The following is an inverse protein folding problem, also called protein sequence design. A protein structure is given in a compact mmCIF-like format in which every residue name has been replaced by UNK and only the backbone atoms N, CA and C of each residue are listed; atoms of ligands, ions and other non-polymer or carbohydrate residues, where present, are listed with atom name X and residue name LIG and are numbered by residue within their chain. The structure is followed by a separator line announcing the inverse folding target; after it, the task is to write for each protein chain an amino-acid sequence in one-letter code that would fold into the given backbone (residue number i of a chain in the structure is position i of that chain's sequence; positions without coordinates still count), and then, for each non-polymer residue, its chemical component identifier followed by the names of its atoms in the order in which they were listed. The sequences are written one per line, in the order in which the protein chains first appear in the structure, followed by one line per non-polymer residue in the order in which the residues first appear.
data_IF_791542582942
#
_entry.id   IF_791542582942
#
_cell.length_a   1.000
_cell.length_b   1.000
_cell.length_c   1.000
_cell.angle_alpha   90.00
_cell.angle_beta   90.00
_cell.angle_gamma   90.00
#
_symmetry.space_group_name_H-M   'P 1'
#
loop_
_entity.id
_entity.type
_entity.pdbx_description
1 polymer ?
#
# COMPACT_ATOMS: atom_id res chain seq x y z
N UNK A 1 11.91 15.74 28.66
CA UNK A 1 12.19 15.40 27.54
C UNK A 1 10.85 15.70 26.78
N UNK A 2 11.40 16.73 25.81
CA UNK A 2 10.08 17.01 25.20
C UNK A 2 9.78 15.63 23.58
N UNK A 3 8.83 15.19 24.39
CA UNK A 3 8.63 13.93 23.45
C UNK A 3 8.04 14.85 21.97
N UNK A 4 9.22 14.74 20.99
CA UNK A 4 9.14 15.32 19.43
C UNK A 4 8.19 14.14 18.81
N UNK A 5 7.39 14.43 18.66
CA UNK A 5 6.31 13.21 17.46
C UNK A 5 7.51 13.45 16.19
N UNK A 6 7.55 12.03 16.22
CA UNK A 6 8.12 12.05 14.55
C UNK A 6 6.71 11.87 13.42
N UNK A 7 6.60 12.87 12.61
CA UNK A 7 5.97 12.97 11.20
C UNK A 7 6.76 12.20 10.29
N UNK A 8 5.34 11.42 9.73
CA UNK A 8 5.47 10.51 8.54
C UNK A 8 4.73 10.40 8.04
N UNK A 9 5.36 10.77 6.60
CA UNK A 9 3.99 11.40 5.34
C UNK A 9 4.22 9.53 4.62
N UNK A 10 2.77 9.31 4.74
CA UNK A 10 2.48 7.69 4.04
C UNK A 10 1.69 7.47 3.00
N UNK A 11 1.99 6.82 1.52
CA UNK A 11 1.55 7.44 0.58
C UNK A 11 1.59 5.72 0.05
N UNK A 12 0.16 5.49 -0.69
CA UNK A 12 -0.45 4.42 -0.91
C UNK A 12 -2.29 4.36 -0.96
N UNK A 13 -2.65 2.67 -1.12
CA UNK A 13 -4.07 2.48 -0.80
C UNK A 13 -5.02 2.12 0.40
N UNK A 14 -5.81 2.52 0.05
CA UNK A 14 -6.67 2.63 1.07
C UNK A 14 -7.96 2.14 0.92
N UNK A 15 -8.69 0.90 1.35
CA UNK A 15 -9.61 0.18 0.73
C UNK A 15 -10.32 -0.29 1.99
N UNK A 16 -11.63 -0.68 1.80
CA UNK A 16 -12.80 -1.38 2.45
C UNK A 16 -12.47 -3.16 2.15
N UNK A 17 -12.84 -3.39 3.08
CA UNK A 17 -12.44 -4.99 3.40
C UNK A 17 -13.74 -5.53 3.50
N UNK A 18 -14.40 -6.34 2.85
CA UNK A 18 -15.82 -7.45 3.88
C UNK A 18 -15.68 -8.38 3.80
N UNK A 19 -15.23 -9.14 4.87
CA UNK A 19 -14.60 -10.57 5.31
C UNK A 19 -15.72 -11.28 5.82
N UNK A 20 -15.78 -12.46 4.72
CA UNK A 20 -16.73 -13.83 4.87
C UNK A 20 -15.78 -14.87 5.60
N UNK A 21 -16.81 -15.51 6.78
CA UNK A 21 -15.82 -16.62 7.45
C UNK A 21 -17.21 -17.38 8.51
N UNK A 22 -16.33 -18.35 8.27
CA UNK A 22 -15.90 -19.43 7.00
C UNK A 22 -16.56 -19.59 5.73
N UNK A 23 -15.96 -19.44 4.46
CA UNK A 23 -16.77 -19.85 3.25
C UNK A 23 -16.35 -20.89 2.62
N UNK A 24 -17.52 -21.94 2.43
CA UNK A 24 -17.04 -22.97 1.81
C UNK A 24 -17.68 -22.69 0.07
N UNK A 25 -16.80 -23.68 -0.33
CA UNK A 25 -17.71 -24.07 -2.01
C UNK A 25 -19.00 -24.19 -1.96
N UNK A 26 -19.49 -24.40 -1.10
CA UNK A 26 -21.11 -24.75 -0.91
C UNK A 26 -22.11 -23.32 -1.36
N UNK A 27 -21.75 -22.64 -1.06
CA UNK A 27 -22.13 -20.96 -1.31
C UNK A 27 -22.70 -20.94 -3.26
N UNK A 28 -21.71 -21.55 -3.60
CA UNK A 28 -21.85 -21.15 -5.42
C UNK A 28 -22.94 -22.40 -5.67
N UNK A 29 -23.12 -23.51 -5.14
CA UNK A 29 -24.27 -24.83 -4.91
C UNK A 29 -25.29 -24.45 -4.69
N UNK A 30 -25.70 -23.82 -3.84
CA UNK A 30 -26.77 -23.93 -2.46
C UNK A 30 -27.09 -22.87 -2.93
N UNK A 31 -26.61 -21.60 -3.56
CA UNK A 31 -27.09 -20.01 -3.55
C UNK A 31 -27.50 -19.10 -2.64
N UNK A 32 -27.35 -19.98 -1.49
CA UNK A 32 -26.87 -19.18 0.09
C UNK A 32 -26.10 -20.03 1.12
N UNK A 33 -25.20 -19.99 1.89
CA UNK A 33 -24.74 -20.74 3.22
C UNK A 33 -24.29 -19.49 3.96
N UNK A 34 -24.71 -20.31 5.25
CA UNK A 34 -24.72 -19.39 6.66
C UNK A 34 -22.93 -19.08 7.01
N UNK A 35 -22.31 -17.96 6.93
CA UNK A 35 -21.28 -17.57 7.46
C UNK A 35 -21.39 -17.38 9.07
N UNK A 36 -20.02 -17.76 9.72
CA UNK A 36 -20.15 -17.42 11.06
C UNK A 36 -20.14 -16.08 11.98
N UNK A 37 -19.50 -15.05 10.76
CA UNK A 37 -18.95 -14.16 10.91
C UNK A 37 -18.69 -13.23 9.13
N UNK A 38 -19.39 -12.33 9.44
CA UNK A 38 -19.39 -10.98 7.95
C UNK A 38 -18.83 -10.01 8.55
N UNK A 39 -18.01 -9.39 8.46
CA UNK A 39 -17.51 -8.07 8.99
C UNK A 39 -16.97 -7.11 8.09
N UNK A 40 -17.19 -5.63 8.09
CA UNK A 40 -16.64 -4.85 7.61
C UNK A 40 -15.05 -4.36 8.19
N UNK A 41 -14.26 -4.09 7.71
CA UNK A 41 -12.96 -3.49 8.01
C UNK A 41 -12.69 -2.36 6.91
N UNK A 42 -10.95 -2.18 7.25
CA UNK A 42 -10.45 -1.02 6.40
C UNK A 42 -8.81 -1.61 6.11
N UNK A 43 -9.16 -1.23 5.11
CA UNK A 43 -7.42 -2.03 4.78
C UNK A 43 -6.59 -1.40 3.44
N UNK A 44 -6.03 -2.15 3.24
CA UNK A 44 -5.32 -1.18 2.19
C UNK A 44 -3.26 -1.11 2.99
N UNK A 45 -2.26 -1.28 2.33
CA UNK A 45 -1.14 -1.12 2.71
C UNK A 45 -0.56 0.11 3.30
N UNK A 46 -1.44 1.42 2.86
CA UNK A 46 -0.66 2.29 3.36
C UNK A 46 -1.34 3.24 4.62
N UNK A 47 -2.66 2.49 4.26
CA UNK A 47 -3.98 2.57 5.87
C UNK A 47 -3.68 2.17 6.98
N UNK A 48 -3.34 0.94 6.73
CA UNK A 48 -2.85 -0.39 7.79
C UNK A 48 -1.60 0.74 8.10
N UNK A 49 -0.70 0.63 7.63
CA UNK A 49 0.71 1.18 8.14
C UNK A 49 0.51 2.55 8.82
N UNK A 50 -0.46 3.50 8.35
CA UNK A 50 -0.94 4.87 9.12
C UNK A 50 -1.23 4.91 10.38
N UNK A 51 -2.18 4.12 10.32
CA UNK A 51 -2.71 3.63 11.38
C UNK A 51 -2.27 2.79 12.51
N UNK A 52 -0.85 1.93 12.47
CA UNK A 52 0.35 1.55 13.07
C UNK A 52 0.97 2.66 13.42
N UNK A 53 1.56 3.57 12.78
CA UNK A 53 2.36 4.37 13.12
C UNK A 53 1.87 5.47 14.02
N UNK A 54 0.52 6.07 14.05
CA UNK A 54 -0.24 6.90 14.72
C UNK A 54 -0.51 6.00 15.90
N UNK A 55 -0.80 4.67 16.29
CA UNK A 55 -0.60 4.01 17.73
C UNK A 55 0.68 4.18 18.43
N UNK A 56 1.49 4.42 17.41
CA UNK A 56 2.93 4.11 18.12
C UNK A 56 3.42 5.75 18.62
N UNK A 57 2.24 6.12 18.29
CA UNK A 57 2.38 8.02 18.58
C UNK A 57 3.38 9.03 17.93
N UNK A 58 3.23 8.09 16.24
CA UNK A 58 3.81 8.80 15.36
C UNK A 58 2.61 9.93 15.24
N UNK A 59 2.91 11.41 14.29
CA UNK A 59 2.04 12.24 13.42
C UNK A 59 2.06 11.51 11.89
N UNK A 60 0.84 11.35 11.44
CA UNK A 60 0.69 10.98 10.21
C UNK A 60 0.23 11.55 9.18
N UNK A 61 0.61 12.34 8.07
CA UNK A 61 -0.03 12.73 7.12
C UNK A 61 -0.43 11.12 6.33
N UNK A 62 -1.29 10.65 5.60
CA UNK A 62 -1.74 9.98 4.79
C UNK A 62 -1.62 10.31 3.40
N UNK A 63 -1.20 10.07 2.10
CA UNK A 63 -1.83 10.53 0.74
C UNK A 63 -2.70 9.29 -0.27
N UNK A 64 -3.92 8.93 0.64
CA UNK A 64 -4.26 8.21 -0.51
C UNK A 64 -5.55 8.48 -1.56
N UNK A 65 -6.01 8.04 -2.39
CA UNK A 65 -7.23 8.26 -3.34
C UNK A 65 -8.50 7.56 -2.79
N UNK A 66 -9.64 8.23 -2.67
CA UNK A 66 -10.60 7.65 -2.46
C UNK A 66 -11.94 8.47 -3.55
N UNK A 67 -12.64 7.50 -3.69
CA UNK A 67 -14.27 8.01 -4.44
C UNK A 67 -14.88 9.33 -3.23
N UNK A 68 -15.80 9.50 -3.89
CA UNK A 68 -16.91 10.33 -3.25
C UNK A 68 -17.87 9.59 -3.13
N UNK A 69 -17.90 8.38 -2.26
CA UNK A 69 -18.78 7.65 -2.24
C UNK A 69 -19.29 7.54 -0.37
N UNK A 70 -20.08 6.72 -0.29
CA UNK A 70 -20.00 5.93 0.91
C UNK A 70 -19.30 5.20 1.38
N UNK A 71 -18.57 4.25 0.82
CA UNK A 71 -17.06 3.67 1.21
C UNK A 71 -15.69 4.89 1.26
N UNK A 72 -16.04 5.32 0.79
CA UNK A 72 -14.65 6.90 0.88
C UNK A 72 -14.83 7.62 2.31
N UNK A 73 -16.31 7.85 2.39
CA UNK A 73 -17.20 8.73 3.70
C UNK A 73 -16.68 7.68 4.98
N UNK A 74 -16.50 6.46 4.74
CA UNK A 74 -16.49 5.19 6.46
C UNK A 74 -14.69 5.30 6.05
N UNK A 75 -14.53 5.33 5.71
CA UNK A 75 -12.65 5.59 5.41
C UNK A 75 -11.94 6.67 6.25
N UNK A 76 -12.87 7.94 5.88
CA UNK A 76 -12.09 8.80 6.45
C UNK A 76 -12.95 9.50 7.64
N UNK A 77 -14.20 8.51 7.69
CA UNK A 77 -14.49 8.72 9.53
C UNK A 77 -13.44 7.37 10.55
N UNK A 78 -13.21 6.72 9.33
CA UNK A 78 -11.88 5.50 10.58
C UNK A 78 -10.72 6.31 10.42
N UNK A 79 -10.33 7.30 9.76
CA UNK A 79 -8.49 7.82 9.98
C UNK A 79 -9.09 8.85 10.74
N UNK A 80 -9.97 9.54 10.87
CA UNK A 80 -10.52 10.76 12.38
C UNK A 80 -10.18 10.01 13.63
N UNK A 81 -11.15 8.74 13.83
CA UNK A 81 -11.23 7.93 14.69
C UNK A 81 -10.43 7.53 15.13
N UNK A 82 -8.96 7.40 14.68
CA UNK A 82 -7.97 6.78 14.61
C UNK A 82 -6.83 7.99 15.07
N UNK A 83 -7.40 9.34 14.89
CA UNK A 83 -6.40 10.09 14.61
C UNK A 83 -5.39 10.39 13.94
N UNK A 84 -5.66 10.56 12.51
CA UNK A 84 -4.70 10.63 11.25
C UNK A 84 -5.19 11.98 10.71
N UNK A 85 -4.70 12.29 10.25
CA UNK A 85 -5.30 13.73 9.18
C UNK A 85 -5.58 13.02 8.29
N UNK A 86 -6.97 13.88 7.60
CA UNK A 86 -7.43 13.50 6.03
C UNK A 86 -7.49 14.90 4.98
N UNK A 87 -6.64 15.89 5.29
CA UNK A 87 -6.35 16.62 4.56
C UNK A 87 -5.43 16.39 3.66
N UNK A 88 -4.63 15.59 3.48
CA UNK A 88 -4.10 14.87 2.38
C UNK A 88 -4.83 13.45 1.35
N UNK A 89 -6.16 13.47 1.72
CA UNK A 89 -6.63 12.41 0.93
C UNK A 89 -7.64 13.30 -0.48
N UNK A 90 -7.05 12.00 -1.15
CA UNK A 90 -7.63 12.26 -2.93
C UNK A 90 -8.73 12.41 -2.75
N UNK A 91 -10.13 13.16 -3.07
CA UNK A 91 -11.38 12.52 -3.19
C UNK A 91 -11.76 12.81 -4.84
N UNK A 92 -11.79 11.93 -5.59
CA UNK A 92 -11.89 11.44 -6.95
C UNK A 92 -13.38 11.73 -7.65
N UNK A 93 -14.42 12.77 -7.70
CA UNK A 93 -15.86 12.07 -8.49
C UNK A 93 -15.57 11.63 -9.37
N UNK A 94 -16.12 10.64 -9.52
CA UNK A 94 -16.58 9.41 -10.60
C UNK A 94 -15.60 8.12 -10.89
N UNK A 95 -14.98 7.98 -9.20
CA UNK A 95 -14.36 6.58 -9.37
C UNK A 95 -15.15 6.53 -8.18
N UNK A 96 -14.79 5.29 -8.14
CA UNK A 96 -14.98 4.41 -6.74
C UNK A 96 -14.14 4.54 -6.14
N UNK A 97 -14.44 4.47 -4.71
CA UNK A 97 -13.48 3.65 -3.56
C UNK A 97 -13.39 2.23 -4.07
N UNK A 98 -12.29 1.77 -3.82
CA UNK A 98 -11.80 0.00 -3.65
C UNK A 98 -12.87 -0.41 -2.79
N UNK A 99 -13.04 -1.85 -2.43
CA UNK A 99 -13.75 -2.10 -2.10
C UNK A 99 -13.69 -3.95 -2.61
N UNK A 100 -13.08 -4.70 -1.13
CA UNK A 100 -12.88 -6.14 -1.58
C UNK A 100 -13.54 -6.74 -0.74
N UNK A 101 -14.11 -7.90 -1.17
CA UNK A 101 -14.29 -9.11 -0.24
C UNK A 101 -13.65 -10.12 -0.33
N UNK A 102 -13.34 -10.55 1.21
CA UNK A 102 -11.95 -11.43 1.44
C UNK A 102 -13.10 -12.51 1.83
N UNK A 103 -12.75 -13.57 1.31
CA UNK A 103 -13.35 -15.10 1.74
C UNK A 103 -12.18 -15.61 2.54
N UNK A 104 -12.98 -16.08 3.68
CA UNK A 104 -11.90 -16.58 4.51
C UNK A 104 -12.45 -18.30 4.55
N UNK A 105 -11.40 -19.38 4.24
CA UNK A 105 -12.42 -20.75 4.02
C UNK A 105 -11.64 -21.26 5.53
N UNK A 106 -12.18 -22.62 5.77
CA UNK A 106 -11.89 -23.29 6.89
C UNK A 106 -10.92 -23.25 7.68
N UNK A 107 -9.64 -23.21 6.48
CA UNK A 107 -7.98 -23.29 7.28
C UNK A 107 -7.99 -22.20 7.61
N UNK A 108 -8.15 -20.96 7.16
CA UNK A 108 -7.80 -19.20 7.63
C UNK A 108 -7.33 -18.61 5.96
N UNK A 109 -6.93 -19.80 5.25
CA UNK A 109 -6.98 -19.02 3.85
C UNK A 109 -7.66 -17.99 3.33
N UNK A 110 -6.94 -16.76 2.67
CA UNK A 110 -7.74 -15.57 2.55
C UNK A 110 -8.51 -15.72 1.06
N UNK A 111 -9.01 -15.98 0.37
CA UNK A 111 -9.34 -15.31 -1.38
C UNK A 111 -10.02 -13.86 -1.70
N UNK A 112 -9.41 -13.04 -2.79
CA UNK A 112 -9.95 -12.00 -2.73
C UNK A 112 -10.80 -11.46 -3.91
N UNK A 113 -11.31 -11.18 -3.49
CA UNK A 113 -12.38 -10.50 -5.14
C UNK A 113 -12.16 -8.78 -4.88
N UNK A 114 -11.90 -8.08 -6.04
CA UNK A 114 -11.53 -7.18 -6.19
C UNK A 114 -11.88 -6.40 -6.88
N UNK A 115 -12.52 -4.72 -6.93
CA UNK A 115 -13.34 -4.08 -8.37
C UNK A 115 -11.27 -3.52 -8.73
N UNK A 116 -11.24 -4.23 -10.01
CA UNK A 116 -10.38 -3.61 -11.15
C UNK A 116 -10.50 -2.06 -11.06
N UNK A 117 -11.57 -1.81 -11.19
CA UNK A 117 -11.70 0.32 -11.10
C UNK A 117 -11.63 1.26 -10.20
N UNK A 118 -11.23 0.56 -8.91
CA UNK A 118 -11.66 0.74 -7.82
C UNK A 118 -10.53 2.09 -7.46
N UNK A 119 -10.53 2.80 -6.73
CA UNK A 119 -9.54 4.21 -6.49
C UNK A 119 -7.86 3.85 -6.38
N UNK A 120 -8.12 2.16 -5.58
CA UNK A 120 -6.61 2.05 -5.23
C UNK A 120 -5.20 1.56 -6.28
N UNK A 121 -6.31 1.69 -7.80
CA UNK A 121 -5.62 0.88 -9.08
C UNK A 121 -5.59 2.42 -10.25
N UNK A 122 -6.08 3.40 -9.44
CA UNK A 122 -6.11 4.95 -9.90
C UNK A 122 -5.25 5.99 -9.33
N UNK A 123 -4.70 5.70 -8.25
CA UNK A 123 -3.69 6.68 -7.47
C UNK A 123 -2.24 6.87 -8.44
N UNK A 124 -1.98 8.42 -8.85
CA UNK A 124 -1.18 8.66 -10.01
C UNK A 124 -0.22 9.72 -9.28
N UNK A 125 0.88 10.22 -10.24
CA UNK A 125 1.77 11.04 -9.87
C UNK A 125 1.18 12.37 -9.47
N UNK A 126 -0.29 13.17 -10.00
CA UNK A 126 -0.36 14.01 -9.76
C UNK A 126 -1.51 14.44 -8.57
N UNK A 127 -1.97 13.08 -8.41
CA UNK A 127 -2.53 13.12 -7.58
C UNK A 127 -1.57 13.52 -5.60
N UNK A 128 -0.43 12.94 -5.66
CA UNK A 128 0.66 12.27 -4.71
C UNK A 128 1.43 14.10 -4.76
N UNK A 129 1.73 14.75 -6.04
CA UNK A 129 2.75 15.72 -5.66
C UNK A 129 2.16 17.14 -5.53
N UNK A 130 1.21 17.38 -5.07
CA UNK A 130 1.04 18.61 -4.42
C UNK A 130 1.00 18.62 -3.10
N UNK A 131 1.61 17.41 -2.31
CA UNK A 131 1.82 17.40 -1.21
C UNK A 131 3.35 17.07 -0.58
N UNK A 132 4.20 16.41 -1.76
CA UNK A 132 6.12 16.20 -1.59
C UNK A 132 6.16 17.41 -0.96
N UNK A 133 5.91 18.99 -1.37
CA UNK A 133 6.69 19.92 -0.21
C UNK A 133 6.51 19.78 0.79
N UNK A 134 5.29 19.68 0.97
CA UNK A 134 5.29 19.54 2.85
C UNK A 134 4.83 18.40 3.55
N UNK A 135 5.68 17.13 2.62
CA UNK A 135 6.28 15.84 3.10
C UNK A 135 7.21 15.91 4.18
N UNK A 136 7.27 14.42 5.21
CA UNK A 136 7.77 14.70 6.33
C UNK A 136 8.87 14.27 6.12
N UNK A 137 10.25 14.52 6.57
CA UNK A 137 11.45 13.96 6.39
C UNK A 137 11.59 12.09 6.37
N UNK A 138 10.65 11.68 7.00
CA UNK A 138 10.20 10.29 6.36
C UNK A 138 9.06 10.04 5.45
N UNK A 139 9.41 9.54 4.16
CA UNK A 139 7.88 9.03 3.47
C UNK A 139 7.73 7.46 3.26
N UNK A 140 6.92 7.27 3.74
CA UNK A 140 6.49 5.69 3.11
C UNK A 140 5.38 5.25 2.11
N UNK A 141 6.49 4.74 1.60
CA UNK A 141 5.15 4.59 0.06
C UNK A 141 4.86 2.97 0.27
N UNK A 142 3.50 2.76 0.39
CA UNK A 142 3.15 1.27 0.88
C UNK A 142 2.87 1.21 -0.75
N UNK A 143 3.09 -0.55 -0.68
CA UNK A 143 2.55 -1.02 -2.18
C UNK A 143 2.57 -0.91 -3.47
N UNK A 144 4.37 -0.50 -4.00
CA UNK A 144 4.73 -0.84 -5.23
C UNK A 144 3.93 -1.54 -6.08
N UNK A 145 3.34 -1.52 -7.29
CA UNK A 145 2.65 -2.51 -8.13
C UNK A 145 0.70 -2.68 -7.36
N UNK A 146 0.40 -1.62 -6.54
CA UNK A 146 -0.90 -1.70 -6.66
C UNK A 146 -1.42 -0.88 -7.53
N UNK A 147 -1.13 0.62 -8.13
CA UNK A 147 -1.69 1.18 -8.87
C UNK A 147 -1.31 0.90 -10.15
N UNK A 148 -2.32 1.19 -10.93
CA UNK A 148 -1.50 0.88 -12.70
C UNK A 148 -1.09 1.68 -13.06
N UNK A 149 -1.33 3.44 -12.48
CA UNK A 149 -1.47 4.64 -12.87
C UNK A 149 0.41 4.77 -12.47
N UNK A 150 0.95 4.41 -11.80
CA UNK A 150 2.02 4.39 -11.22
C UNK A 150 3.14 3.07 -11.87
N UNK A 151 3.24 3.09 -13.24
CA UNK A 151 4.37 2.51 -13.83
C UNK A 151 5.76 2.67 -13.19
N UNK A 152 6.44 1.96 -13.52
CA UNK A 152 8.24 2.16 -13.40
C UNK A 152 8.46 3.35 -13.30
N UNK A 153 7.61 3.76 -14.97
CA UNK A 153 8.31 5.48 -15.21
C UNK A 153 7.91 6.68 -14.25
N UNK A 154 6.74 6.33 -13.84
CA UNK A 154 5.97 7.45 -12.91
C UNK A 154 6.81 7.23 -11.86
N UNK A 155 6.70 5.62 -11.25
CA UNK A 155 7.91 6.07 -10.11
C UNK A 155 9.06 6.07 -10.11
N UNK A 156 9.77 6.24 -11.03
CA UNK A 156 11.55 6.69 -11.09
C UNK A 156 11.21 8.27 -10.70
N UNK A 157 9.81 8.76 -11.51
CA UNK A 157 9.70 10.27 -11.39
C UNK A 157 9.27 10.76 -10.08
N UNK A 158 8.10 9.94 -9.31
CA UNK A 158 7.91 10.59 -8.14
C UNK A 158 9.18 9.96 -6.97
N UNK A 159 9.57 9.13 -7.09
CA UNK A 159 10.86 8.49 -5.96
C UNK A 159 12.01 9.96 -6.50
N UNK A 160 12.25 10.21 -7.75
CA UNK A 160 13.11 11.23 -7.73
C UNK A 160 12.57 12.88 -6.73
N UNK A 161 11.60 13.06 -7.16
CA UNK A 161 10.96 14.14 -6.55
C UNK A 161 11.05 14.11 -5.00
N UNK A 162 10.55 13.11 -4.41
CA UNK A 162 10.39 12.95 -2.84
C UNK A 162 12.19 12.99 -2.19
N UNK A 163 13.33 12.69 -3.42
CA UNK A 163 14.49 12.95 -3.10
C UNK A 163 15.33 13.92 -3.14
N UNK A 164 14.60 15.04 -4.09
CA UNK A 164 15.33 16.33 -3.86
C UNK A 164 15.80 17.10 -2.56
N UNK A 165 14.77 16.77 -1.51
CA UNK A 165 15.39 16.85 -0.14
C UNK A 165 16.12 15.92 0.12
N UNK A 166 17.85 15.86 -0.11
CA UNK A 166 18.75 15.21 -0.12
C UNK A 166 18.43 13.72 1.72
N UNK A 167 18.13 14.83 3.10
CA UNK A 167 17.83 13.90 4.05
C UNK A 167 16.60 13.66 4.19
N UNK A 168 15.98 13.23 3.54
CA UNK A 168 14.69 12.72 3.22
C UNK A 168 14.89 11.28 3.39
N UNK A 169 14.32 10.16 4.27
CA UNK A 169 14.12 8.82 3.99
C UNK A 169 13.38 8.44 3.44
N UNK A 170 13.23 7.65 2.10
CA UNK A 170 12.38 6.65 1.22
C UNK A 170 12.23 5.39 1.80
N UNK A 171 10.87 5.02 2.62
CA UNK A 171 11.23 3.63 2.63
C UNK A 171 9.66 3.29 1.94
N UNK A 172 9.63 2.10 1.52
CA UNK A 172 9.20 1.36 0.27
C UNK A 172 8.38 0.03 0.83
N UNK A 173 7.30 -1.01 0.42
CA UNK A 173 6.61 -2.15 0.56
C UNK A 173 6.31 -1.96 -1.12
N UNK A 174 6.40 -3.59 -1.36
CA UNK A 174 5.55 -3.98 -2.60
C UNK A 174 4.76 -4.79 -2.85
N UNK A 175 4.30 -5.35 -3.44
CA UNK A 175 3.18 -6.51 -3.79
C UNK A 175 3.83 -6.85 -4.65
N UNK A 176 3.42 -8.60 -5.19
CA UNK A 176 3.56 -8.90 -6.17
C UNK A 176 3.42 -8.13 -7.32
N UNK A 177 4.87 -8.18 -8.22
CA UNK A 177 4.51 -7.58 -9.69
C UNK A 177 3.42 -8.24 -10.55
N UNK A 178 2.85 -7.46 -11.67
CA UNK A 178 1.29 -7.69 -11.87
C UNK A 178 1.36 -7.73 -13.85
N UNK A 179 2.44 -7.37 -13.97
CA UNK A 179 2.97 -7.04 -15.43
C UNK A 179 3.44 -7.97 -15.85
N UNK A 180 4.78 -8.72 -15.01
CA UNK A 180 5.53 -9.39 -15.28
C UNK A 180 7.19 -8.93 -14.62
N UNK A 181 7.04 -7.51 -14.45
CA UNK A 181 8.26 -6.42 -14.28
C UNK A 181 9.17 -7.40 -13.47
N UNK A 182 10.29 -7.48 -14.01
CA UNK A 182 11.79 -7.94 -13.36
C UNK A 182 12.40 -7.11 -12.59
N UNK A 183 13.57 -7.35 -12.03
CA UNK A 183 14.23 -6.34 -10.89
C UNK A 183 14.87 -5.58 -11.92
N UNK A 184 15.60 -5.77 -13.34
CA UNK A 184 15.85 -4.49 -13.86
C UNK A 184 15.29 -3.60 -14.38
N UNK A 185 13.73 -3.58 -14.27
CA UNK A 185 12.62 -2.60 -14.75
C UNK A 185 12.79 -1.67 -13.70
N UNK A 186 13.03 -2.50 -12.56
CA UNK A 186 13.29 -1.17 -11.30
C UNK A 186 13.70 -0.12 -11.02
N UNK A 187 15.29 -0.23 -12.30
CA UNK A 187 16.49 0.20 -11.64
C UNK A 187 16.45 1.71 -11.97
N UNK A 188 15.08 2.06 -12.20
CA UNK A 188 15.03 3.24 -12.58
C UNK A 188 14.89 4.22 -11.15
N UNK A 189 14.00 3.56 -10.24
CA UNK A 189 13.60 3.91 -9.27
C UNK A 189 14.28 3.34 -7.83
N UNK A 190 14.69 2.32 -7.85
CA UNK A 190 15.37 1.57 -6.85
C UNK A 190 16.49 2.51 -6.02
N UNK A 191 17.29 3.30 -6.50
CA UNK A 191 18.66 3.53 -6.26
C UNK A 191 17.97 4.71 -5.44
N UNK A 192 17.21 5.66 -4.90
CA UNK A 192 15.90 6.33 -4.61
C UNK A 192 15.62 6.00 -3.45
N UNK A 193 15.57 4.82 -2.88
CA UNK A 193 14.90 3.52 -2.07
C UNK A 193 15.91 3.49 -0.57
N UNK A 194 15.83 4.18 0.68
CA UNK A 194 16.31 3.81 1.81
C UNK A 194 16.63 2.48 2.49
N UNK A 195 15.06 2.12 2.33
CA UNK A 195 14.64 1.13 2.85
C UNK A 195 13.66 0.19 1.94
N UNK A 196 13.78 -0.76 1.61
CA UNK A 196 12.50 -2.04 1.09
C UNK A 196 12.42 -2.92 1.78
N UNK A 197 11.12 -3.07 1.89
CA UNK A 197 10.57 -3.94 2.60
C UNK A 197 9.41 -5.69 2.01
N UNK A 198 10.06 -6.25 1.12
CA UNK A 198 9.75 -6.96 0.47
C UNK A 198 9.19 -8.02 0.65
N UNK A 199 8.44 -9.48 0.94
CA UNK A 199 8.17 -10.73 1.15
C UNK A 199 9.13 -11.48 0.27
N UNK A 200 9.40 -12.73 0.83
CA UNK A 200 10.26 -13.82 -0.06
C UNK A 200 9.45 -13.95 -1.73
N UNK A 201 8.12 -14.09 -1.58
CA UNK A 201 7.33 -14.14 -2.74
C UNK A 201 8.00 -13.31 -4.13
N UNK A 202 7.33 -11.98 -3.30
CA UNK A 202 7.36 -11.33 -4.27
C UNK A 202 8.85 -10.85 -4.65
N UNK A 203 10.31 -11.24 -4.13
CA UNK A 203 11.16 -10.58 -4.77
C UNK A 203 11.73 -11.86 -5.25
N UNK A 204 11.30 -12.88 -5.13
CA UNK A 204 11.33 -14.55 -6.11
C UNK A 204 11.17 -14.00 -7.44
N UNK A 205 9.32 -13.51 -7.42
CA UNK A 205 8.95 -13.35 -8.70
C UNK A 205 9.99 -12.29 -9.76
N UNK A 206 10.15 -11.19 -9.08
CA UNK A 206 11.55 -10.12 -9.91
C UNK A 206 12.26 -10.90 -10.21
N UNK A 207 13.16 -11.37 -9.63
CA UNK A 207 14.43 -12.16 -9.18
C UNK A 207 14.76 -13.54 -10.04
N UNK A 208 13.23 -14.35 -9.50
CA UNK A 208 13.39 -15.59 -9.93
C UNK A 208 14.44 -16.65 -9.37
N UNK A 209 14.76 -16.13 -8.04
CA UNK A 209 15.56 -16.59 -7.23
C UNK A 209 14.98 -16.95 -5.66
N UNK A 210 14.85 -18.20 -5.30
CA UNK A 210 13.85 -18.48 -4.27
C UNK A 210 14.29 -17.88 -2.76
N UNK A 211 16.34 -17.69 -2.87
CA UNK A 211 17.17 -17.50 -1.78
C UNK A 211 16.89 -16.06 -1.53
N UNK A 212 16.55 -15.97 -0.13
CA UNK A 212 16.68 -14.73 0.51
C UNK A 212 17.72 -13.80 0.53
N UNK A 213 18.95 -14.15 1.11
CA UNK A 213 20.03 -13.88 1.46
C UNK A 213 20.85 -13.18 -0.36
N UNK A 214 20.67 -14.19 -1.25
CA UNK A 214 21.03 -13.67 -2.90
C UNK A 214 19.94 -12.71 -2.83
N UNK A 215 18.63 -12.81 -3.05
CA UNK A 215 17.24 -11.39 -2.97
C UNK A 215 17.96 -10.02 -2.71
N UNK A 216 18.34 -10.72 -1.06
CA UNK A 216 18.82 -8.89 -0.74
C UNK A 216 19.93 -8.33 -1.16
N UNK A 217 21.09 -9.11 -1.58
CA UNK A 217 22.68 -8.77 -2.58
C UNK A 217 21.90 -8.09 -3.67
N UNK A 218 21.07 -8.76 -4.57
CA UNK A 218 20.37 -8.39 -6.06
C UNK A 218 19.73 -7.00 -5.66
N UNK A 219 19.10 -6.83 -4.44
CA UNK A 219 18.37 -5.63 -4.12
C UNK A 219 19.30 -4.29 -4.10
N UNK A 220 20.33 -4.49 -2.95
CA UNK A 220 21.55 -3.52 -2.81
C UNK A 220 22.52 -3.35 -4.19
N UNK A 221 22.82 -4.31 -4.80
CA UNK A 221 23.25 -4.07 -6.10
C UNK A 221 22.32 -3.25 -7.24
N UNK A 222 21.44 -3.23 -6.86
CA UNK A 222 20.40 -2.81 -7.47
C UNK A 222 20.06 -1.12 -7.36
N UNK A 223 20.58 -1.13 -5.92
CA UNK A 223 20.70 0.25 -5.58
C UNK A 223 20.04 0.82 -4.06
N UNK A 224 19.38 -0.41 -3.62
CA UNK A 224 18.78 0.28 -2.26
C UNK A 224 19.77 -0.05 -1.24
N UNK A 225 19.11 0.90 -0.44
CA UNK A 225 20.22 1.36 0.71
C UNK A 225 20.40 -0.21 1.54
N UNK A 226 19.18 -0.28 1.78
CA UNK A 226 18.56 -1.35 2.99
C UNK A 226 17.49 -2.31 2.37
N UNK A 227 17.49 -3.69 2.20
CA UNK A 227 17.13 -4.33 2.00
C UNK A 227 16.45 -4.99 3.52
N UNK A 228 15.12 -5.15 3.17
CA UNK A 228 14.25 -6.27 4.94
C UNK A 228 13.52 -6.82 3.72
N UNK A 229 13.90 -8.51 3.74
CA UNK A 229 13.01 -9.00 3.43
C UNK A 229 12.28 -9.82 4.12
N UNK A 230 10.60 -9.88 4.67
CA UNK A 230 9.64 -10.36 4.90
C UNK A 230 9.45 -12.35 4.64
N UNK A 231 9.69 -13.22 6.18
CA UNK A 231 9.56 -14.69 6.08
C UNK A 231 8.01 -14.73 6.33
#
# INVERSE_FOLDING_TARGET
MDNIKRKITVIGNSVVDVLACPVTEEVFRTGSSPAKDIKLSFGGDALNEAVILSRFGCEVDLVSKLGKDEAGARILNFLEDNGISTGHMVISPGTDTSVNIVLIDETGERHFLTNPKGSQRKLCVEDIDPYLDDAADIVSFASIFVSSALDTGAMTELFQKIKEKPDRILAADMTKAKNGEKLEDLKGFLPYVDYLFPNEEEIALLTGCSEADVNAGLLIEAGVSCAVIKR
#
